data_IF_105652076548
#
_entry.id   IF_105652076548
#
_cell.length_a   1.000
_cell.length_b   1.000
_cell.length_c   1.000
_cell.angle_alpha   90.00
_cell.angle_beta   90.00
_cell.angle_gamma   90.00
#
_symmetry.space_group_name_H-M   'P 1'
#
loop_
_entity.id
_entity.type
_entity.pdbx_description
1 polymer ?
#
# COMPACT_ATOMS: atom_id res chain seq x y z
N UNK A 1 -3.28 -12.08 0.38
CA UNK A 1 -2.99 -11.69 -0.51
C UNK A 1 -2.89 -9.92 0.01
N UNK A 2 -2.01 -9.27 0.16
CA UNK A 2 -1.80 -7.85 0.13
C UNK A 2 -3.36 -6.55 -0.53
N UNK A 3 -3.75 -6.14 -0.12
CA UNK A 3 -4.96 -5.78 -0.68
C UNK A 3 -4.16 -4.22 -2.23
N UNK A 4 -2.98 -4.14 -2.12
CA UNK A 4 -1.88 -3.67 -3.10
C UNK A 4 -1.38 -4.37 -4.19
N UNK A 5 -1.44 -5.87 -3.57
CA UNK A 5 -0.88 -6.96 -4.57
C UNK A 5 -1.76 -6.56 -5.96
N UNK A 6 -2.93 -6.32 -5.69
CA UNK A 6 -3.61 -6.05 -7.29
C UNK A 6 -3.18 -4.88 -7.84
N UNK A 7 -2.21 -3.96 -7.66
CA UNK A 7 -1.73 -2.88 -8.68
C UNK A 7 -0.28 -3.42 -8.84
N UNK A 8 0.33 -4.44 -8.37
CA UNK A 8 1.30 -4.79 -8.57
C UNK A 8 2.81 -4.51 -7.69
N UNK A 9 1.70 -3.99 -5.82
CA UNK A 9 2.80 -4.16 -5.13
C UNK A 9 3.22 -5.36 -4.53
N UNK A 10 4.50 -5.60 -4.08
CA UNK A 10 4.98 -6.65 -3.65
C UNK A 10 5.70 -6.64 -2.27
N UNK A 11 6.39 -7.39 -1.51
CA UNK A 11 6.71 -7.20 -0.10
C UNK A 11 8.34 -7.31 -0.41
N UNK A 12 9.31 -6.06 -0.22
CA UNK A 12 10.43 -6.45 -0.49
C UNK A 12 11.31 -6.25 0.75
N UNK A 13 10.81 -6.00 1.79
CA UNK A 13 11.28 -5.87 3.29
C UNK A 13 10.54 -6.49 4.42
N UNK A 14 10.53 -6.31 5.51
CA UNK A 14 10.22 -6.42 6.84
C UNK A 14 10.69 -5.88 7.92
N UNK A 15 10.36 -4.85 8.99
CA UNK A 15 10.97 -4.70 9.74
C UNK A 15 10.12 -4.55 10.89
N UNK A 16 9.90 -5.62 11.85
CA UNK A 16 8.62 -5.50 13.13
C UNK A 16 7.70 -5.89 12.61
N UNK A 17 6.60 -5.15 13.11
CA UNK A 17 5.27 -5.06 12.39
C UNK A 17 5.41 -4.19 11.22
N UNK A 18 6.20 -3.59 10.50
CA UNK A 18 6.01 -2.80 9.16
C UNK A 18 6.30 -3.49 8.54
N UNK A 19 5.65 -3.74 6.57
CA UNK A 19 5.75 -4.40 5.82
C UNK A 19 6.23 -2.94 4.81
N UNK A 20 7.48 -3.34 4.36
CA UNK A 20 7.50 -2.30 3.15
C UNK A 20 7.08 -3.27 1.66
N UNK A 21 6.19 -2.42 0.94
CA UNK A 21 5.97 -2.42 -0.43
C UNK A 21 6.68 -2.26 -1.48
N UNK A 22 7.08 -2.66 -2.67
CA UNK A 22 7.98 -1.92 -3.73
C UNK A 22 6.96 -2.77 -4.98
N UNK A 23 6.41 -1.65 -6.23
CA UNK A 23 6.29 -2.03 -7.42
C UNK A 23 7.44 -1.10 -8.15
N UNK A 24 7.91 -1.87 -8.98
CA UNK A 24 8.49 -1.22 -9.98
C UNK A 24 8.62 -1.10 -11.45
N UNK A 25 7.90 0.10 -11.90
CA UNK A 25 7.35 0.27 -13.48
C UNK A 25 8.22 -0.06 -14.45
N UNK A 26 7.63 -0.03 -15.52
CA UNK A 26 8.52 -0.39 -16.72
C UNK A 26 9.63 0.52 -17.28
N UNK A 27 9.59 2.00 -17.03
CA UNK A 27 10.37 2.79 -16.42
C UNK A 27 11.93 2.47 -15.65
N UNK A 28 11.49 1.66 -14.76
CA UNK A 28 12.90 1.30 -14.48
C UNK A 28 12.35 2.17 -12.32
N UNK A 29 11.00 3.01 -12.67
CA UNK A 29 11.18 4.05 -11.52
C UNK A 29 10.16 2.97 -10.04
N UNK A 30 10.96 3.00 -8.87
CA UNK A 30 10.54 2.05 -7.74
C UNK A 30 9.57 3.36 -7.09
N UNK A 31 8.33 2.87 -6.86
CA UNK A 31 7.20 3.39 -6.04
C UNK A 31 7.08 2.32 -4.41
N UNK A 32 7.50 3.03 -3.47
CA UNK A 32 7.22 2.16 -2.12
C UNK A 32 6.22 2.77 -0.99
N UNK A 33 5.89 1.65 -0.37
CA UNK A 33 4.93 1.98 0.78
C UNK A 33 4.55 1.08 1.99
N UNK A 34 4.73 1.68 3.08
CA UNK A 34 4.91 1.19 3.96
C UNK A 34 3.49 1.00 4.79
N UNK A 35 3.24 -0.66 4.93
CA UNK A 35 2.27 -1.03 5.62
C UNK A 35 2.04 -1.34 7.21
N UNK A 36 1.73 -1.21 8.10
CA UNK A 36 1.73 -2.25 9.07
C UNK A 36 1.01 -3.42 8.87
N UNK A 37 1.63 -4.51 9.51
CA UNK A 37 1.30 -5.73 9.26
C UNK A 37 0.38 -6.11 10.56
N UNK A 38 -0.69 -6.08 11.01
CA UNK A 38 -1.39 -5.82 11.84
C UNK A 38 -2.76 -6.36 11.34
N UNK A 39 -3.70 -7.14 12.54
CA UNK A 39 -5.30 -8.24 11.96
C UNK A 39 -6.12 -6.63 12.32
N UNK A 40 -6.00 -5.56 12.57
CA UNK A 40 -6.75 -4.71 12.83
C UNK A 40 -6.07 -3.43 12.55
N UNK A 41 -6.25 -2.33 11.49
CA UNK A 41 -5.93 -1.13 11.79
C UNK A 41 -6.68 -0.60 11.73
N UNK A 42 -6.65 0.63 13.06
CA UNK A 42 -7.21 1.72 13.27
C UNK A 42 -7.37 2.88 11.68
N UNK A 43 -8.55 3.59 12.25
CA UNK A 43 -8.98 4.36 11.01
C UNK A 43 -8.11 5.51 10.09
N UNK A 44 -7.11 5.58 11.41
CA UNK A 44 -6.07 7.07 11.06
C UNK A 44 -5.07 5.98 10.27
N UNK A 45 -4.40 5.09 10.91
CA UNK A 45 -3.80 4.21 10.23
C UNK A 45 -4.30 3.92 8.47
N UNK A 46 -5.49 3.44 8.79
CA UNK A 46 -5.95 3.03 7.43
C UNK A 46 -6.03 3.97 6.15
N UNK A 47 -6.45 5.55 6.70
CA UNK A 47 -6.27 6.70 6.04
C UNK A 47 -5.08 7.61 5.83
N UNK A 48 -4.01 6.90 7.20
CA UNK A 48 -2.27 6.95 6.46
C UNK A 48 -1.96 6.81 5.13
N UNK A 49 -2.40 4.63 4.71
CA UNK A 49 -1.85 4.19 4.05
C UNK A 49 -2.41 4.46 2.75
N UNK A 50 -3.93 5.35 2.71
CA UNK A 50 -4.71 5.45 1.76
C UNK A 50 -4.15 6.63 1.11
N UNK A 51 -3.81 7.91 1.76
CA UNK A 51 -2.98 8.92 1.18
C UNK A 51 -1.49 8.55 1.05
N UNK A 52 -0.93 7.56 1.45
CA UNK A 52 0.64 7.03 0.58
C UNK A 52 0.50 6.21 -0.67
N UNK A 53 -0.56 5.60 -0.70
CA UNK A 53 -0.96 4.78 -1.89
C UNK A 53 -1.61 5.81 -2.90
N UNK A 54 -2.08 6.67 -2.54
CA UNK A 54 -2.83 7.84 -4.01
C UNK A 54 -1.97 8.47 -4.56
N UNK A 55 -0.29 8.54 -3.96
CA UNK A 55 0.64 9.42 -4.88
C UNK A 55 1.09 8.22 -6.09
N UNK A 56 0.16 7.00 -6.25
CA UNK A 56 1.18 5.83 -7.15
C UNK A 56 -0.10 5.63 -8.28
N UNK A 57 -1.34 5.82 -7.06
CA UNK A 57 -2.92 5.04 -7.83
C UNK A 57 -3.96 6.19 -7.77
N UNK A 58 -4.86 6.12 -8.87
CA UNK A 58 -5.56 6.68 -8.82
C UNK A 58 -6.77 6.60 -7.62
N UNK A 59 -7.43 8.01 -7.13
CA UNK A 59 -8.15 7.23 -5.82
C UNK A 59 -9.24 6.84 -5.92
N UNK A 60 -10.13 6.79 -7.29
CA UNK A 60 -11.22 6.28 -7.61
C UNK A 60 -11.14 5.03 -7.77
N UNK A 61 -9.20 4.38 -8.32
CA UNK A 61 -9.34 2.80 -8.12
C UNK A 61 -9.10 2.49 -6.84
N UNK A 62 -7.97 3.22 -5.94
CA UNK A 62 -8.25 2.99 -4.11
C UNK A 62 -9.38 2.72 -3.43
N UNK A 63 -10.51 3.80 -3.59
CA UNK A 63 -11.63 4.06 -2.50
C UNK A 63 -12.34 2.82 -2.49
N UNK A 64 -12.70 1.86 -3.29
CA UNK A 64 -13.49 1.29 -3.08
C UNK A 64 -13.15 -0.44 -2.39
N UNK A 65 -11.49 -0.07 -1.81
CA UNK A 65 -10.70 -1.04 -1.61
C UNK A 65 -9.98 -0.74 0.18
N UNK A 66 -10.56 0.80 0.43
CA UNK A 66 -10.09 1.12 1.57
C UNK A 66 -11.34 1.62 2.66
N UNK A 67 -12.34 1.91 1.97
CA UNK A 67 -13.91 2.46 2.39
C UNK A 67 -15.05 1.42 2.05
N UNK A 68 -15.30 0.96 2.06
CA UNK A 68 -16.97 0.03 2.13
C UNK A 68 -17.87 0.67 2.76
#
# INVERSE_FOLDING_TARGET
>A
MSLLGSFGFLVYAQRGSHVKLRRTLASGQKQNLTVPRHKELDSGTVRAIFRQACRYIPEDELRPLFFV
#
